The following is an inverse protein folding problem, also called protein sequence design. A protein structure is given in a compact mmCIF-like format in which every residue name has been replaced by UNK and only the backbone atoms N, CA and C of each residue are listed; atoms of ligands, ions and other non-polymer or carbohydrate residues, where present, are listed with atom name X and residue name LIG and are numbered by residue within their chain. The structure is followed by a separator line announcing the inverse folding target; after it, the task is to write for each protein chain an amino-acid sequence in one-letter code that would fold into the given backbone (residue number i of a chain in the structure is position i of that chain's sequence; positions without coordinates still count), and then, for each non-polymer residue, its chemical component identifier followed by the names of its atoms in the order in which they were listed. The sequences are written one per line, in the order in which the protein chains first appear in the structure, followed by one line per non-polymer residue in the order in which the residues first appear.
data_IF_884103307768
#
_entry.id   IF_884103307768
#
_cell.length_a   1.000
_cell.length_b   1.000
_cell.length_c   1.000
_cell.angle_alpha   90.00
_cell.angle_beta   90.00
_cell.angle_gamma   90.00
#
_symmetry.space_group_name_H-M   'P 1'
#
loop_
_entity.id
_entity.type
_entity.pdbx_description
1 polymer ?
#
# COMPACT_ATOMS: atom_id res chain seq x y z
N UNK A 1 -26.66 -13.78 -11.83
CA UNK A 1 -25.42 -13.66 -12.27
C UNK A 1 -24.24 -12.84 -12.73
N UNK A 2 -25.00 -12.38 -14.22
CA UNK A 2 -24.47 -11.21 -14.67
C UNK A 2 -23.85 -10.38 -13.62
N UNK A 3 -24.65 -9.64 -13.53
CA UNK A 3 -24.46 -8.40 -11.90
C UNK A 3 -23.37 -8.30 -11.01
N UNK A 4 -23.47 -9.98 -10.79
CA UNK A 4 -22.04 -10.15 -9.72
C UNK A 4 -20.82 -10.17 -10.77
N UNK A 5 -20.99 -10.67 -12.04
CA UNK A 5 -19.82 -10.54 -12.74
C UNK A 5 -18.99 -9.43 -13.09
N UNK A 6 -20.54 -8.33 -13.23
CA UNK A 6 -20.08 -6.81 -13.25
C UNK A 6 -19.28 -6.47 -12.31
N UNK A 7 -19.84 -6.80 -11.33
CA UNK A 7 -19.33 -6.34 -9.92
C UNK A 7 -17.98 -6.56 -9.75
N UNK A 8 -17.84 -7.66 -9.55
CA UNK A 8 -16.47 -8.43 -9.65
C UNK A 8 -14.95 -7.80 -10.70
N UNK A 9 -15.48 -7.78 -12.21
CA UNK A 9 -14.64 -6.81 -12.90
C UNK A 9 -14.50 -5.47 -12.42
N UNK A 10 -15.32 -5.02 -12.33
CA UNK A 10 -15.30 -3.14 -11.89
C UNK A 10 -14.42 -3.19 -10.33
N UNK A 11 -14.52 -4.12 -9.49
CA UNK A 11 -13.65 -4.24 -8.48
C UNK A 11 -12.15 -4.49 -8.54
N UNK A 12 -12.13 -5.82 -9.44
CA UNK A 12 -10.84 -5.50 -9.86
C UNK A 12 -9.84 -4.40 -10.52
N UNK A 13 -11.02 -3.48 -11.09
CA UNK A 13 -10.23 -2.34 -12.09
C UNK A 13 -9.62 -1.49 -10.75
N UNK A 14 -11.04 -1.36 -9.83
CA UNK A 14 -11.04 -0.39 -8.67
C UNK A 14 -9.31 -0.20 -8.15
N UNK A 15 -9.20 -1.73 -7.41
CA UNK A 15 -7.67 -2.32 -6.55
C UNK A 15 -7.03 -2.31 -7.71
N UNK A 16 -6.50 -1.98 -8.97
CA UNK A 16 -5.64 -1.91 -9.99
C UNK A 16 -5.39 -0.34 -10.02
N UNK A 17 -6.20 0.05 -10.21
CA UNK A 17 -6.20 2.12 -10.24
C UNK A 17 -5.65 2.48 -8.66
N UNK A 18 -6.60 1.94 -7.85
CA UNK A 18 -5.63 2.30 -6.98
C UNK A 18 -3.65 2.17 -6.25
N UNK A 19 -4.01 0.52 -6.94
CA UNK A 19 -2.34 0.22 -6.88
C UNK A 19 -1.31 1.18 -7.06
N UNK A 20 -2.06 1.98 -8.45
CA UNK A 20 -1.14 2.44 -9.57
C UNK A 20 -1.04 3.91 -8.58
N UNK A 21 -1.94 4.68 -7.84
CA UNK A 21 -2.04 5.38 -7.73
C UNK A 21 -1.02 5.55 -6.00
N UNK A 22 -0.92 4.98 -5.15
CA UNK A 22 0.14 4.01 -4.05
C UNK A 22 1.37 3.98 -4.92
N UNK A 23 1.57 3.48 -5.90
CA UNK A 23 2.87 3.88 -6.35
C UNK A 23 3.34 5.09 -6.72
N UNK A 24 3.01 5.79 -7.16
CA UNK A 24 2.60 7.24 -7.58
C UNK A 24 3.11 8.10 -6.30
N UNK A 25 2.45 8.14 -5.08
CA UNK A 25 2.33 8.60 -4.18
C UNK A 25 3.51 8.33 -3.22
N UNK A 26 3.66 7.50 -3.54
CA UNK A 26 5.40 6.64 -2.87
C UNK A 26 6.59 7.25 -3.45
N UNK A 27 6.56 6.96 -5.21
CA UNK A 27 7.76 8.03 -5.50
C UNK A 27 7.56 9.34 -5.43
N UNK A 28 6.55 9.97 -5.22
CA UNK A 28 6.41 11.44 -5.13
C UNK A 28 6.72 11.83 -3.44
N UNK A 29 6.15 11.04 -2.57
CA UNK A 29 6.42 11.23 -0.85
C UNK A 29 8.37 11.11 -0.71
N UNK A 30 8.36 9.97 -1.47
CA UNK A 30 9.86 9.40 -0.71
C UNK A 30 11.06 10.53 -1.42
N UNK A 31 10.78 10.69 -2.85
CA UNK A 31 11.34 12.02 -3.24
C UNK A 31 11.17 12.92 -2.62
N UNK A 32 10.05 13.71 -2.43
CA UNK A 32 9.91 15.11 -1.55
C UNK A 32 10.67 14.93 -0.18
N UNK A 33 10.59 13.89 0.64
CA UNK A 33 11.16 13.90 1.71
C UNK A 33 12.92 13.40 1.75
N UNK A 34 13.02 12.57 0.87
CA UNK A 34 14.45 11.62 0.69
C UNK A 34 15.47 12.13 -0.73
N UNK A 35 14.88 12.94 -1.40
CA UNK A 35 15.43 12.81 -2.88
C UNK A 35 15.09 11.80 -3.86
N UNK A 36 15.87 11.91 -4.89
CA UNK A 36 15.10 11.14 -6.31
C UNK A 36 16.14 9.24 -6.13
N UNK A 37 16.99 9.47 -5.75
CA UNK A 37 18.14 8.36 -5.59
C UNK A 37 17.08 7.69 -4.81
N UNK A 38 16.94 8.34 -3.28
CA UNK A 38 15.78 7.17 -2.19
C UNK A 38 14.77 6.58 -2.48
N UNK A 39 13.86 7.58 -3.76
CA UNK A 39 12.78 6.70 -4.09
C UNK A 39 12.71 5.75 -5.16
N UNK A 40 13.80 6.01 -5.97
CA UNK A 40 13.90 4.60 -6.83
C UNK A 40 14.35 3.48 -5.69
N UNK A 41 15.13 3.34 -5.08
CA UNK A 41 15.59 2.60 -3.97
C UNK A 41 14.48 2.09 -3.57
N UNK A 42 13.58 2.72 -2.93
CA UNK A 42 12.50 2.35 -2.30
C UNK A 42 11.42 1.24 -2.76
N UNK A 43 11.04 2.26 -4.69
CA UNK A 43 10.51 1.21 -5.42
C UNK A 43 11.01 -0.29 -5.59
N UNK A 44 12.06 0.05 -6.17
CA UNK A 44 12.82 -1.28 -6.22
C UNK A 44 12.83 -2.55 -5.14
N UNK A 45 13.12 -1.86 -3.65
CA UNK A 45 12.91 -2.54 -2.51
C UNK A 45 11.53 -2.83 -2.17
N UNK A 46 10.20 -2.31 -2.47
CA UNK A 46 9.03 -2.29 -2.61
C UNK A 46 8.90 -3.69 -3.64
N UNK A 47 9.44 -3.35 -4.67
CA UNK A 47 9.62 -5.21 -5.46
C UNK A 47 9.96 -5.94 -4.98
N UNK A 48 11.13 -5.74 -4.83
CA UNK A 48 12.14 -7.00 -4.61
C UNK A 48 11.36 -8.00 -3.41
N UNK A 49 11.72 -7.22 -2.07
CA UNK A 49 10.94 -7.67 -1.16
C UNK A 49 9.81 -7.57 -0.84
N UNK A 50 8.65 -7.35 -1.93
CA UNK A 50 7.29 -7.28 -1.97
C UNK A 50 6.34 -6.35 -0.62
N UNK A 51 7.43 -5.36 -0.30
CA UNK A 51 6.58 -5.07 1.36
C UNK A 51 5.65 -3.74 1.07
N UNK A 52 4.77 -4.44 1.60
CA UNK A 52 3.49 -3.50 1.37
C UNK A 52 3.55 -2.41 2.28
N UNK A 53 4.55 -2.71 3.54
CA UNK A 53 4.73 -1.56 4.43
C UNK A 53 5.67 -0.21 3.77
N UNK A 54 6.46 -0.60 3.03
CA UNK A 54 7.16 0.58 2.52
C UNK A 54 6.47 1.30 1.01
N UNK A 55 5.53 0.58 0.69
CA UNK A 55 4.59 0.96 -0.13
C UNK A 55 3.90 2.31 0.46
N UNK A 56 3.23 1.56 1.89
CA UNK A 56 2.30 2.22 2.81
C UNK A 56 3.20 3.71 3.32
N UNK A 57 4.20 3.52 3.85
CA UNK A 57 4.85 4.69 4.64
C UNK A 57 5.18 5.51 3.11
N UNK A 58 5.17 5.20 1.98
CA UNK A 58 5.84 6.20 0.99
C UNK A 58 4.39 7.23 0.43
N UNK A 59 3.24 6.27 0.81
CA UNK A 59 2.28 6.49 0.14
C UNK A 59 1.03 7.49 1.18
N UNK A 60 1.37 7.44 2.54
CA UNK A 60 1.11 8.53 3.38
C UNK A 60 1.94 9.37 3.78
N UNK A 61 3.33 9.34 3.12
CA UNK A 61 4.48 10.59 3.43
C UNK A 61 3.81 11.12 1.80
N UNK A 62 3.45 10.72 0.49
CA UNK A 62 3.12 11.18 -0.40
C UNK A 62 1.71 12.03 -0.10
N UNK A 63 0.85 11.43 0.31
CA UNK A 63 -0.37 12.35 0.63
C UNK A 63 -0.45 13.32 1.95
N UNK A 64 0.34 13.11 2.79
CA UNK A 64 0.26 14.19 3.75
C UNK A 64 1.58 15.07 3.92
N UNK A 65 2.39 14.92 2.92
CA UNK A 65 3.50 16.05 2.61
C UNK A 65 3.57 16.55 1.71
N UNK A 66 3.42 16.26 0.77
CA UNK A 66 3.68 16.74 -0.49
C UNK A 66 2.02 17.14 -1.04
N UNK A 67 0.88 16.47 -1.47
CA UNK A 67 -0.24 17.17 -1.59
C UNK A 67 -0.97 17.45 0.16
N UNK A 68 -0.70 17.85 0.92
CA UNK A 68 -0.79 18.27 2.11
C UNK A 68 -2.36 17.69 2.23
N UNK A 69 -2.39 16.51 1.96
CA UNK A 69 -3.97 15.65 2.32
C UNK A 69 -3.85 16.00 4.12
N UNK A 70 -5.64 15.45 4.09
CA UNK A 70 -5.58 15.27 6.01
C UNK A 70 -4.68 13.38 5.99
N UNK A 71 -4.44 13.41 6.92
CA UNK A 71 -3.74 12.41 7.13
C UNK A 71 -5.47 10.78 7.58
N UNK A 72 -6.16 11.34 7.54
CA UNK A 72 -7.19 10.05 7.55
C UNK A 72 -7.23 9.94 5.80
N UNK A 73 -7.22 10.73 4.74
CA UNK A 73 -7.64 10.47 3.75
C UNK A 73 -6.16 9.55 3.17
N UNK A 74 -4.96 9.98 3.52
CA UNK A 74 -3.95 9.05 3.07
C UNK A 74 -3.95 8.29 3.95
N UNK A 75 -4.14 7.58 4.73
CA UNK A 75 -4.62 5.91 5.50
C UNK A 75 -5.65 5.68 4.59
N UNK A 76 -6.74 6.22 4.37
CA UNK A 76 -7.40 5.43 3.47
C UNK A 76 -7.72 4.74 2.24
N UNK A 77 -6.54 5.38 1.38
CA UNK A 77 -5.67 5.40 0.25
C UNK A 77 -4.99 3.92 0.91
N UNK A 78 -4.09 4.21 1.63
CA UNK A 78 -2.97 2.92 2.26
C UNK A 78 -3.74 2.01 3.08
N UNK A 79 -5.40 1.80 2.92
CA UNK A 79 -6.09 0.78 3.68
C UNK A 79 -5.22 -0.07 2.68
N UNK A 80 -5.88 -0.49 1.07
CA UNK A 80 -6.09 -1.69 0.37
C UNK A 80 -4.38 -2.91 0.60
N UNK A 81 -3.11 -1.95 0.97
CA UNK A 81 -2.09 -2.61 1.17
C UNK A 81 -2.28 -2.65 2.82
N UNK A 82 -2.64 -2.60 3.61
CA UNK A 82 -3.00 -2.91 5.05
C UNK A 82 -4.06 -3.98 5.35
N UNK A 83 -5.01 -3.92 4.43
CA UNK A 83 -5.83 -5.12 4.30
C UNK A 83 -5.03 -6.74 3.69
N UNK A 84 -4.32 -6.28 3.24
CA UNK A 84 -3.77 -8.01 2.85
C UNK A 84 -2.74 -7.88 3.48
N UNK A 85 -1.74 -7.33 4.37
CA UNK A 85 -1.07 -7.59 5.01
C UNK A 85 -1.41 -7.96 6.59
N UNK A 86 -2.63 -7.72 7.34
CA UNK A 86 -3.25 -8.03 8.72
C UNK A 86 -3.31 -8.94 8.62
N UNK A 87 -4.24 -10.18 7.59
CA UNK A 87 -3.97 -11.44 8.38
C UNK A 87 -3.03 -12.35 7.89
N UNK A 88 -1.61 -12.04 6.75
CA UNK A 88 -0.72 -12.67 7.16
C UNK A 88 -0.01 -12.16 8.22
N UNK A 89 0.23 -10.99 8.94
CA UNK A 89 0.82 -10.50 10.38
C UNK A 89 0.50 -11.35 11.15
N UNK A 90 -0.93 -11.17 11.12
CA UNK A 90 -1.51 -12.00 12.63
C UNK A 90 -1.01 -13.59 12.55
N UNK A 91 -1.17 -13.98 11.49
CA UNK A 91 -0.78 -15.73 11.08
C UNK A 91 0.41 -15.99 11.49
N UNK A 92 1.43 -14.95 10.87
CA UNK A 92 2.90 -15.03 11.94
C UNK A 92 3.14 -14.79 13.19
N UNK A 93 2.20 -13.69 13.56
CA UNK A 93 2.59 -13.42 14.44
C UNK A 93 1.59 -15.04 15.63
N UNK A 94 0.78 -15.51 15.39
CA UNK A 94 0.44 -16.77 16.12
C UNK A 94 1.13 -17.67 15.57
N UNK A 95 1.74 -17.92 14.89
CA UNK A 95 2.95 -19.09 14.58
C UNK A 95 4.30 -18.79 15.23
N UNK A 96 4.80 -17.22 15.75
CA UNK A 96 5.42 -16.70 16.17
C UNK A 96 5.59 -17.10 17.91
N UNK A 97 4.11 -16.65 18.40
CA UNK A 97 3.50 -16.51 20.16
C UNK A 97 3.28 -18.25 20.10
N UNK A 98 3.20 -19.09 19.68
CA UNK A 98 3.36 -20.62 19.41
C UNK A 98 1.82 -21.24 20.04
N UNK A 99 0.77 -20.47 19.53
CA UNK A 99 -0.71 -21.17 19.56
C UNK A 99 -0.25 -22.09 18.43
N UNK A 100 0.11 -23.41 18.63
CA UNK A 100 0.18 -24.71 17.79
C UNK A 100 -0.70 -25.31 18.56
N UNK A 101 -2.30 -25.31 17.57
CA UNK A 101 -3.05 -25.97 17.12
C UNK A 101 -2.60 -27.31 15.65
#
# INVERSE_FOLDING_TARGET
MKNAVSLGIFLVFAVAILGLVQLYLTFVGIWHVWGLIAAIIAIVVTFVFRTSVLLLIGTYMGAVHVWGWPWWGAVLIAIPAVFFLIPGAILIFFKKFGMKN
#
